data_IF_985364697637
#
_entry.id   IF_985364697637
#
_cell.length_a   1.000
_cell.length_b   1.000
_cell.length_c   1.000
_cell.angle_alpha   90.00
_cell.angle_beta   90.00
_cell.angle_gamma   90.00
#
_symmetry.space_group_name_H-M   'P 1'
#
loop_
_entity.id
_entity.type
_entity.pdbx_description
1 polymer ?
#
# COMPACT_ATOMS: atom_id res chain seq x y z
N UNK A 1 5.86 -2.73 -5.16
CA UNK A 1 6.41 -2.26 -4.01
C UNK A 1 7.81 -3.00 -3.98
N UNK A 2 8.87 -1.84 -3.11
CA UNK A 2 9.89 -2.98 -2.98
C UNK A 2 10.82 -1.98 -1.84
N UNK A 3 11.89 -2.19 -1.69
CA UNK A 3 12.91 -1.75 0.02
C UNK A 3 12.06 -2.45 0.71
N UNK A 4 12.35 -1.27 2.20
CA UNK A 4 12.01 -1.73 3.30
C UNK A 4 10.10 -1.88 3.25
N UNK A 5 9.81 -1.28 2.86
CA UNK A 5 8.20 -1.20 2.56
C UNK A 5 7.55 -2.60 2.50
N UNK A 6 8.33 -2.93 0.94
CA UNK A 6 8.08 -4.71 0.86
C UNK A 6 7.89 -5.41 1.78
N UNK A 7 9.06 -5.37 3.24
CA UNK A 7 9.72 -6.17 4.50
C UNK A 7 8.35 -5.76 5.26
N UNK A 8 8.30 -4.68 5.14
CA UNK A 8 7.44 -4.16 6.64
C UNK A 8 5.96 -4.56 6.41
N UNK A 9 5.25 -4.83 4.36
CA UNK A 9 4.01 -5.13 4.43
C UNK A 9 3.76 -6.18 3.99
N UNK A 10 4.79 -6.95 3.87
CA UNK A 10 4.80 -8.71 3.81
C UNK A 10 4.58 -9.12 5.76
N UNK A 11 5.42 -8.65 6.44
CA UNK A 11 5.07 -8.80 7.91
C UNK A 11 3.97 -8.40 8.58
N UNK A 12 2.83 -7.35 8.00
CA UNK A 12 1.56 -7.16 8.12
C UNK A 12 0.48 -7.65 7.83
N UNK A 13 1.02 -8.43 6.73
CA UNK A 13 0.32 -9.50 6.01
C UNK A 13 -0.29 -10.91 6.60
N UNK A 14 1.08 -11.33 7.17
CA UNK A 14 0.97 -12.30 8.37
C UNK A 14 0.69 -12.20 9.62
N UNK A 15 0.90 -10.57 9.97
CA UNK A 15 0.43 -10.15 11.50
C UNK A 15 -1.45 -10.47 11.40
N UNK A 16 -1.94 -9.59 10.27
CA UNK A 16 -3.22 -9.23 10.34
C UNK A 16 -3.98 -10.18 9.42
N UNK A 17 -3.56 -11.49 8.67
CA UNK A 17 -4.11 -12.41 8.62
C UNK A 17 -3.94 -13.40 9.99
N UNK A 18 -5.17 -14.07 9.90
CA UNK A 18 -4.59 -15.66 10.84
C UNK A 18 -3.82 -16.40 10.39
N UNK A 19 -2.82 -16.31 9.75
CA UNK A 19 -1.37 -16.96 9.33
C UNK A 19 -0.38 -17.26 10.40
N UNK A 20 -0.54 -18.78 11.18
CA UNK A 20 0.48 -19.38 11.98
C UNK A 20 1.46 -20.35 10.58
N UNK A 21 2.10 -19.29 10.08
CA UNK A 21 3.40 -19.33 9.61
C UNK A 21 3.82 -18.80 7.81
N UNK A 22 4.96 -18.20 7.87
CA UNK A 22 5.51 -17.25 6.68
C UNK A 22 5.17 -17.97 5.41
N UNK A 23 4.47 -19.62 5.13
CA UNK A 23 5.35 -20.70 4.21
C UNK A 23 4.03 -20.01 3.44
N UNK A 24 2.55 -19.96 4.00
CA UNK A 24 1.26 -19.72 3.83
C UNK A 24 -0.09 -19.08 3.95
N UNK A 25 -0.31 -18.37 2.79
CA UNK A 25 -1.49 -17.34 2.89
C UNK A 25 -2.93 -18.15 2.23
N UNK A 26 -3.69 -18.61 3.45
CA UNK A 26 -5.34 -19.05 3.20
C UNK A 26 -5.99 -17.98 2.42
N UNK A 27 -6.48 -18.42 1.43
CA UNK A 27 -7.66 -17.67 0.66
C UNK A 27 -8.72 -18.63 0.42
N UNK A 28 -10.16 -17.73 0.99
CA UNK A 28 -10.89 -18.71 0.86
C UNK A 28 -10.81 -19.85 1.02
N UNK A 29 -12.27 -21.27 1.09
CA UNK A 29 -11.71 -22.36 1.49
C UNK A 29 -10.86 -23.22 0.63
N UNK A 30 -9.55 -23.39 1.69
CA UNK A 30 -8.51 -24.82 1.44
C UNK A 30 -7.53 -24.71 0.55
N UNK A 31 -7.40 -23.68 -0.01
CA UNK A 31 -6.31 -22.84 -1.11
C UNK A 31 -4.97 -22.18 -0.05
N UNK A 32 -3.99 -22.83 -0.24
CA UNK A 32 -2.96 -22.23 0.23
C UNK A 32 -1.74 -22.19 -1.04
N UNK A 33 -1.23 -20.46 -1.06
CA UNK A 33 -0.99 -19.76 -1.85
C UNK A 33 0.29 -18.85 -1.24
N UNK A 34 1.46 -18.87 -1.75
CA UNK A 34 2.84 -18.23 -1.70
C UNK A 34 2.60 -16.89 -1.67
N UNK A 35 3.15 -15.84 -0.96
CA UNK A 35 3.32 -14.40 -1.15
C UNK A 35 3.73 -13.67 -2.28
N UNK A 36 4.34 -14.58 -3.38
CA UNK A 36 4.84 -14.22 -4.65
C UNK A 36 3.81 -14.74 -5.71
N UNK A 37 2.47 -15.76 -5.05
CA UNK A 37 1.81 -15.96 -6.20
C UNK A 37 0.46 -14.99 -5.93
N UNK A 38 0.25 -14.71 -4.52
CA UNK A 38 -0.51 -13.99 -4.76
C UNK A 38 -0.39 -12.10 -4.73
N UNK A 39 1.02 -11.78 -4.78
CA UNK A 39 1.91 -10.65 -5.04
C UNK A 39 0.82 -9.84 -6.45
N UNK A 40 1.12 -10.77 -7.19
CA UNK A 40 0.07 -10.30 -8.69
C UNK A 40 -1.55 -9.55 -8.04
N UNK A 41 -1.73 -10.48 -7.16
CA UNK A 41 -3.59 -10.07 -6.00
C UNK A 41 -3.59 -9.18 -5.21
N UNK A 42 -2.75 -8.75 -5.03
CA UNK A 42 -2.55 -7.47 -4.04
C UNK A 42 -3.11 -6.46 -4.46
N UNK A 43 -4.56 -6.22 -3.48
CA UNK A 43 -5.32 -5.22 -3.58
C UNK A 43 -4.78 -3.90 -3.33
N UNK A 44 -4.95 -2.47 -3.78
CA UNK A 44 -4.14 -1.29 -3.53
C UNK A 44 -5.38 -1.04 -2.13
N UNK A 45 -6.38 -1.53 -1.54
CA UNK A 45 -7.47 -1.83 -0.67
C UNK A 45 -6.11 -1.91 0.48
N UNK A 46 -5.50 -3.27 0.40
CA UNK A 46 -4.97 -4.06 1.77
C UNK A 46 -3.59 -2.97 2.03
N UNK A 47 -3.17 -2.41 0.97
CA UNK A 47 -1.70 -1.24 0.78
C UNK A 47 -2.33 -0.49 1.73
N UNK A 48 -3.33 -0.12 1.02
CA UNK A 48 -3.41 1.70 1.32
C UNK A 48 -3.80 0.82 3.31
N UNK A 49 -4.89 0.07 4.06
CA UNK A 49 -4.85 -0.33 5.15
C UNK A 49 -3.89 -0.31 5.76
N UNK A 50 -2.53 -0.81 5.27
CA UNK A 50 -0.98 -0.91 5.97
C UNK A 50 -0.84 -0.07 5.84
N UNK A 51 -0.88 0.92 5.13
CA UNK A 51 -0.07 2.67 4.78
C UNK A 51 -0.92 3.76 6.22
N UNK A 52 -2.13 3.10 6.57
CA UNK A 52 -3.04 3.92 7.68
C UNK A 52 -2.20 3.34 8.88
N UNK A 53 -1.79 1.99 9.23
CA UNK A 53 -1.00 1.92 10.31
C UNK A 53 0.58 2.62 10.52
N UNK A 54 0.77 2.49 9.47
CA UNK A 54 2.29 3.58 9.51
C UNK A 54 2.26 5.08 9.60
N UNK A 55 0.63 5.42 9.67
CA UNK A 55 0.40 6.90 9.78
C UNK A 55 0.71 7.66 8.09
N UNK A 56 0.52 7.34 7.06
CA UNK A 56 1.08 7.68 6.43
C UNK A 56 -0.87 7.68 4.82
N UNK A 57 -1.45 8.10 5.18
CA UNK A 57 -2.86 8.52 4.59
C UNK A 57 -2.90 8.54 3.36
N UNK A 58 -3.28 7.26 2.58
CA UNK A 58 -3.52 7.46 1.04
C UNK A 58 -4.72 7.70 0.75
N UNK A 59 -4.94 9.28 -0.23
CA UNK A 59 -6.41 9.70 -0.89
C UNK A 59 -6.32 10.09 -1.84
N UNK A 60 -7.22 10.36 -2.86
CA UNK A 60 -7.69 10.92 -4.22
C UNK A 60 -9.09 11.95 -4.09
N UNK A 61 -8.55 12.86 -4.55
CA UNK A 61 -9.61 13.90 -4.46
C UNK A 61 -10.24 14.60 -5.93
N UNK A 62 -11.54 14.16 -6.47
CA UNK A 62 -11.90 14.34 -7.50
C UNK A 62 -12.01 15.98 -8.07
N UNK A 63 -11.48 16.32 -9.00
CA UNK A 63 -11.23 17.85 -9.81
C UNK A 63 -12.37 17.93 -10.84
N UNK A 64 -12.12 19.26 -11.61
CA UNK A 64 -13.15 19.11 -12.76
C UNK A 64 -12.21 18.16 -14.26
N UNK A 65 -11.07 18.27 -13.99
CA UNK A 65 -9.91 17.69 -14.96
C UNK A 65 -9.42 16.59 -14.54
N UNK A 66 -10.04 15.47 -13.72
CA UNK A 66 -9.44 14.36 -13.74
C UNK A 66 -9.39 14.51 -11.95
N UNK A 67 -8.72 13.54 -11.08
CA UNK A 67 -8.29 13.16 -9.46
C UNK A 67 -6.86 13.19 -9.48
N UNK A 68 -6.72 14.21 -8.30
CA UNK A 68 -5.82 14.17 -7.61
C UNK A 68 -4.94 13.31 -6.36
N UNK A 69 -4.57 12.91 -6.51
CA UNK A 69 -3.46 11.66 -6.01
C UNK A 69 -2.72 12.92 -4.85
N UNK A 70 -2.84 12.35 -3.51
CA UNK A 70 -2.94 12.65 -2.26
C UNK A 70 -2.28 12.24 -1.15
N UNK A 71 -1.24 12.50 -0.47
CA UNK A 71 -0.79 11.70 0.77
C UNK A 71 -0.79 12.60 1.92
N UNK A 72 -1.49 12.39 2.73
CA UNK A 72 -0.87 12.93 4.20
C UNK A 72 -0.01 11.78 5.19
N UNK A 73 0.74 12.69 5.06
CA UNK A 73 1.94 12.03 6.30
C UNK A 73 2.30 13.13 7.61
N UNK A 74 1.28 12.35 8.79
CA UNK A 74 0.81 13.22 9.97
C UNK A 74 0.75 14.71 9.52
N UNK A 75 0.73 15.88 9.65
CA UNK A 75 0.25 17.00 9.41
C UNK A 75 0.93 17.57 8.37
N UNK A 76 1.12 17.20 7.55
CA UNK A 76 1.62 17.37 5.97
C UNK A 76 1.03 16.73 5.18
N UNK A 77 0.25 17.57 4.77
CA UNK A 77 -0.74 17.09 2.91
C UNK A 77 0.39 17.42 1.73
N UNK A 78 0.31 16.26 0.78
CA UNK A 78 1.06 16.30 -0.55
C UNK A 78 0.26 15.69 -1.35
N UNK A 79 0.02 16.98 -2.48
CA UNK A 79 -0.36 16.52 -3.61
C UNK A 79 0.60 16.29 -4.33
N UNK A 80 0.18 15.01 -4.88
CA UNK A 80 1.46 13.99 -5.55
C UNK A 80 1.18 14.76 -7.31
N UNK A 81 0.05 14.57 -7.90
CA UNK A 81 -0.48 14.64 -8.93
C UNK A 81 -1.79 14.99 -9.72
N UNK A 82 -2.17 15.08 -10.87
CA UNK A 82 -3.32 15.04 -11.34
C UNK A 82 -3.47 14.10 -12.35
N UNK A 83 -4.17 13.13 -12.43
CA UNK A 83 -4.38 12.04 -13.39
C UNK A 83 -5.93 11.74 -14.01
N UNK A 84 -5.93 11.36 -14.94
CA UNK A 84 -7.71 11.34 -15.56
C UNK A 84 -8.72 10.55 -15.35
N UNK A 85 -8.20 9.55 -14.37
CA UNK A 85 -8.80 8.23 -13.62
C UNK A 85 -8.59 8.19 -12.30
N UNK A 86 -9.12 8.01 -11.22
CA UNK A 86 -9.45 7.60 -9.90
C UNK A 86 -8.22 6.28 -9.45
N UNK A 87 -8.21 5.04 -10.66
CA UNK A 87 -7.34 4.10 -10.27
C UNK A 87 -6.09 4.59 -10.60
N UNK A 88 -5.74 5.28 -11.30
CA UNK A 88 -3.97 5.74 -11.56
C UNK A 88 -3.51 6.49 -10.57
N UNK A 89 -4.59 7.68 -10.57
CA UNK A 89 -4.20 8.46 -8.81
C UNK A 89 -3.98 7.96 -7.76
N UNK A 90 -4.97 6.81 -7.36
CA UNK A 90 -4.37 6.14 -6.34
C UNK A 90 -3.23 5.18 -6.73
N UNK A 91 -3.08 4.58 -7.40
CA UNK A 91 -1.78 4.03 -7.71
C UNK A 91 -0.49 4.64 -8.01
N UNK A 92 -0.86 5.93 -7.93
CA UNK A 92 0.41 6.84 -7.98
C UNK A 92 0.60 7.44 -6.39
N UNK A 93 -0.94 7.38 -5.46
CA UNK A 93 -0.78 7.80 -4.40
C UNK A 93 0.09 6.45 -3.70
N UNK A 94 -0.61 5.73 -3.61
CA UNK A 94 0.36 4.84 -3.09
C UNK A 94 1.54 4.07 -3.31
N UNK A 95 2.40 4.70 -4.58
CA UNK A 95 3.39 4.63 -5.03
C UNK A 95 4.42 5.51 -4.09
N UNK A 96 3.71 6.91 -4.33
CA UNK A 96 4.35 7.61 -3.31
C UNK A 96 4.43 7.89 -2.08
N UNK A 97 3.39 6.90 -1.50
CA UNK A 97 3.27 7.07 -0.03
C UNK A 97 4.82 5.71 0.19
N UNK A 98 4.42 4.91 -0.19
CA UNK A 98 5.72 3.69 -0.45
C UNK A 98 7.17 4.42 -0.39
N UNK A 99 7.55 5.41 -1.55
CA UNK A 99 8.47 6.14 -1.45
C UNK A 99 8.75 6.70 -0.22
N UNK A 100 8.09 7.56 0.61
CA UNK A 100 8.27 8.46 1.60
C UNK A 100 8.63 7.40 2.34
N UNK A 101 8.07 6.43 2.83
CA UNK A 101 8.25 5.34 3.56
C UNK A 101 9.80 5.00 3.67
N UNK A 102 9.96 3.88 2.59
CA UNK A 102 11.79 3.74 2.17
C UNK A 102 12.49 4.93 2.17
N UNK A 103 12.14 5.63 2.17
CA UNK A 103 12.92 7.31 2.53
C UNK A 103 13.40 7.20 3.73
N UNK A 104 12.41 7.29 4.61
CA UNK A 104 12.22 7.44 6.53
C UNK A 104 12.78 6.28 6.99
N UNK A 105 12.89 5.04 6.68
CA UNK A 105 13.28 3.90 6.89
C UNK A 105 14.54 3.27 6.10
N UNK A 106 15.05 4.00 4.90
CA UNK A 106 16.66 3.59 4.28
C UNK A 106 17.84 3.49 4.98
N UNK A 107 17.77 3.99 6.24
CA UNK A 107 19.57 4.38 7.57
C UNK A 107 18.93 3.15 8.53
N UNK A 108 17.98 2.15 8.21
CA UNK A 108 18.15 1.39 9.65
C UNK A 108 18.57 -0.20 8.69
#
# INVERSE_FOLDING_TARGET
MEGKAKEAFQAYLIETQYFPRPEMIMVGKLTTCSFTEVQPFIFNAKIIEWLDTVNLNVYVVPVKDGWFSCIKNGDNDLTHGLFIDRQSATEAAIKKAVEIYNEKYKEQ
#
